data_IF_436291999772
#
_entry.id   IF_436291999772
#
_cell.length_a   1.000
_cell.length_b   1.000
_cell.length_c   1.000
_cell.angle_alpha   90.00
_cell.angle_beta   90.00
_cell.angle_gamma   90.00
#
_symmetry.space_group_name_H-M   'P 1'
#
loop_
_entity.id
_entity.type
_entity.pdbx_description
1 polymer ?
#
# COMPACT_ATOMS: atom_id res chain seq x y z
N UNK A 1 0.95 3.29 0.25
CA UNK A 1 0.84 3.30 0.34
C UNK A 1 0.26 2.94 1.21
N UNK A 2 0.68 3.33 0.60
CA UNK A 2 0.05 3.10 0.79
C UNK A 2 0.24 3.60 0.58
N UNK A 3 0.49 4.55 0.18
CA UNK A 3 0.62 4.35 -0.05
C UNK A 3 0.26 5.47 -0.04
N UNK A 4 0.77 5.14 -0.56
CA UNK A 4 -0.46 6.14 -0.74
C UNK A 4 -1.22 5.62 -0.21
N UNK A 5 -1.16 5.11 0.34
CA UNK A 5 -1.55 4.95 0.95
C UNK A 5 -0.91 5.00 2.34
N UNK A 6 0.05 4.66 2.16
CA UNK A 6 0.97 4.41 3.33
C UNK A 6 1.37 5.71 3.36
N UNK A 7 1.63 6.67 2.42
CA UNK A 7 2.30 8.27 2.64
C UNK A 7 1.22 9.03 3.44
N UNK A 8 -0.15 8.65 2.73
CA UNK A 8 -1.06 9.53 3.78
C UNK A 8 -1.50 9.11 4.81
N UNK A 9 -1.56 8.03 5.09
CA UNK A 9 -1.50 7.54 6.29
C UNK A 9 -0.65 7.94 7.34
N UNK A 10 0.75 8.16 7.14
CA UNK A 10 1.52 8.65 8.20
C UNK A 10 2.38 9.43 8.25
N UNK A 11 2.33 10.36 7.03
CA UNK A 11 2.57 11.74 6.44
C UNK A 11 1.24 12.64 6.49
N UNK A 12 0.47 12.06 5.67
CA UNK A 12 -0.27 13.14 4.41
C UNK A 12 -1.42 13.66 6.14
N UNK A 13 -2.12 12.39 6.53
CA UNK A 13 -2.71 12.86 7.71
C UNK A 13 -2.70 14.85 8.09
N UNK A 14 -1.39 15.31 8.66
CA UNK A 14 -1.48 16.54 8.91
C UNK A 14 -1.41 17.45 7.79
N UNK A 15 -1.15 16.94 6.71
CA UNK A 15 -0.76 17.37 5.74
C UNK A 15 -1.94 17.49 4.67
N UNK A 16 -2.92 16.25 4.59
CA UNK A 16 -3.99 16.42 4.16
C UNK A 16 -3.74 16.19 2.54
N UNK A 17 -2.86 15.40 1.98
CA UNK A 17 -2.62 15.78 0.87
C UNK A 17 -2.86 14.47 -0.24
N UNK A 18 -3.40 14.36 -0.99
CA UNK A 18 -3.75 13.07 -1.72
C UNK A 18 -3.35 12.99 -2.95
N UNK A 19 -2.04 12.35 -3.31
CA UNK A 19 -1.59 12.25 -4.60
C UNK A 19 -2.25 12.60 -6.16
N UNK A 20 -2.02 12.96 -6.77
CA UNK A 20 -2.43 13.26 -8.22
C UNK A 20 -2.71 11.56 -8.69
N UNK A 21 -3.77 11.27 -9.06
CA UNK A 21 -4.34 10.04 -10.22
C UNK A 21 -3.95 8.64 -9.03
N UNK A 22 -4.10 9.42 -7.57
CA UNK A 22 -4.48 8.07 -6.60
C UNK A 22 -6.08 7.75 -7.15
N UNK A 23 -6.78 8.40 -6.77
CA UNK A 23 -8.32 8.24 -7.32
C UNK A 23 -8.73 6.93 -8.12
N UNK A 24 -7.81 7.61 -9.40
CA UNK A 24 -8.16 6.89 -10.95
C UNK A 24 -7.28 5.68 -10.67
N UNK A 25 -6.14 5.60 -10.02
CA UNK A 25 -5.70 4.17 -10.13
C UNK A 25 -6.42 3.01 -9.11
N UNK A 26 -7.03 3.63 -7.71
CA UNK A 26 -7.64 2.74 -6.82
C UNK A 26 -9.07 2.35 -7.99
N UNK A 27 -9.68 3.62 -8.95
CA UNK A 27 -11.15 2.94 -9.82
C UNK A 27 -10.79 1.51 -10.79
N UNK A 28 -9.24 1.81 -11.40
CA UNK A 28 -8.72 1.09 -11.87
C UNK A 28 -8.54 -0.06 -11.75
N UNK A 29 -7.92 -0.31 -10.92
CA UNK A 29 -7.52 -1.24 -9.72
C UNK A 29 -8.73 -2.36 -9.50
N UNK A 30 -9.55 -2.14 -9.30
CA UNK A 30 -11.27 -2.18 -8.65
C UNK A 30 -11.55 -3.08 -9.90
N UNK A 31 -11.51 -2.26 -11.08
CA UNK A 31 -12.13 -2.55 -12.01
C UNK A 31 -11.67 -3.94 -12.65
N UNK A 32 -10.21 -3.86 -12.40
CA UNK A 32 -9.34 -5.16 -12.71
C UNK A 32 -9.76 -6.22 -12.09
N UNK A 33 -10.11 -6.30 -10.88
CA UNK A 33 -10.58 -7.57 -10.19
C UNK A 33 -9.82 -7.64 -8.72
N UNK A 34 -8.77 -6.49 -8.73
CA UNK A 34 -8.08 -6.44 -7.40
C UNK A 34 -9.08 -5.83 -6.31
N UNK A 35 -8.86 -6.79 -5.29
CA UNK A 35 -8.88 -6.51 -3.86
C UNK A 35 -8.25 -5.55 -2.96
N UNK A 36 -8.51 -4.23 -2.75
CA UNK A 36 -8.06 -3.64 -1.94
C UNK A 36 -7.94 -3.48 -0.57
N UNK A 37 -6.51 -2.94 0.01
CA UNK A 37 -6.52 -2.90 1.48
C UNK A 37 -5.78 -1.75 1.73
N UNK A 38 -5.84 -1.33 2.87
CA UNK A 38 -5.16 -0.31 3.82
C UNK A 38 -4.46 -1.05 5.43
N UNK A 39 -2.94 -0.89 5.02
CA UNK A 39 -2.34 -1.06 6.13
C UNK A 39 -1.37 -0.04 6.78
N UNK A 40 -1.84 0.47 7.51
CA UNK A 40 -0.95 1.59 8.30
C UNK A 40 -0.47 1.62 9.60
N UNK A 41 0.48 2.07 10.18
CA UNK A 41 0.75 2.53 11.32
C UNK A 41 -0.19 3.67 11.97
N UNK A 42 -0.66 4.44 11.55
CA UNK A 42 -1.77 4.88 12.52
C UNK A 42 -2.96 4.30 12.86
N UNK A 43 -3.76 5.00 13.55
CA UNK A 43 -4.79 3.93 14.65
C UNK A 43 -5.94 4.27 13.48
N UNK A 44 -6.73 3.11 13.09
CA UNK A 44 -7.46 2.83 12.51
C UNK A 44 -8.83 3.98 12.06
N UNK A 45 -8.63 4.63 13.30
CA UNK A 45 -9.99 6.09 13.62
C UNK A 45 -9.50 6.74 12.50
N UNK A 46 -8.38 7.07 12.97
CA UNK A 46 -7.23 8.52 12.15
C UNK A 46 -7.41 7.84 10.54
N UNK A 47 -7.14 6.74 10.20
CA UNK A 47 -6.84 5.86 9.00
C UNK A 47 -8.21 6.06 7.93
N UNK A 48 -9.70 5.49 8.95
CA UNK A 48 -10.67 6.11 8.36
C UNK A 48 -11.09 7.58 8.13
N UNK A 49 -10.94 8.60 8.84
CA UNK A 49 -11.25 9.83 8.63
C UNK A 49 -10.56 10.17 7.32
N UNK A 50 -9.40 9.78 7.03
CA UNK A 50 -8.78 10.20 6.04
C UNK A 50 -8.94 9.65 4.86
N UNK A 51 -9.42 8.23 4.71
CA UNK A 51 -9.81 8.12 3.39
C UNK A 51 -11.08 8.66 3.12
N UNK A 52 -12.21 8.62 4.08
CA UNK A 52 -13.29 9.07 4.23
C UNK A 52 -12.92 11.13 3.59
N UNK A 53 -12.03 11.57 4.03
CA UNK A 53 -12.26 13.05 3.86
C UNK A 53 -11.65 13.10 2.24
N UNK A 54 -10.57 11.71 2.21
CA UNK A 54 -10.25 12.56 0.25
C UNK A 54 -11.92 11.67 -0.37
N UNK A 55 -12.54 11.23 0.09
CA UNK A 55 -13.76 10.35 -0.75
C UNK A 55 -13.39 9.21 -1.25
N UNK A 56 -12.05 7.94 -1.37
CA UNK A 56 -12.02 6.83 -1.15
C UNK A 56 -12.05 5.71 -0.51
N UNK A 57 -12.49 6.23 0.57
CA UNK A 57 -12.79 4.66 1.64
C UNK A 57 -13.30 3.39 1.18
N UNK A 58 -14.37 3.72 0.21
CA UNK A 58 -15.09 2.64 -0.42
C UNK A 58 -14.70 1.93 -1.20
N UNK A 59 -13.39 2.54 -2.04
CA UNK A 59 -12.15 1.76 -2.75
C UNK A 59 -11.47 0.19 -1.89
N UNK A 60 -12.16 0.82 -0.68
CA UNK A 60 -10.79 -0.48 0.14
C UNK A 60 -12.23 -1.64 0.99
N UNK A 61 -11.44 -2.81 1.12
CA UNK A 61 -11.76 -4.00 1.23
C UNK A 61 -11.95 -4.13 3.10
N UNK A 62 -11.28 -3.25 3.36
CA UNK A 62 -10.75 -3.36 4.88
C UNK A 62 -9.61 -2.16 4.89
N UNK A 63 -9.31 -1.92 6.30
CA UNK A 63 -8.47 -1.17 6.61
C UNK A 63 -8.03 -1.12 8.17
N UNK A 64 -6.40 -1.40 8.09
CA UNK A 64 -5.93 -2.28 8.99
C UNK A 64 -5.21 -0.91 9.50
N UNK A 65 -5.33 -0.22 11.05
CA UNK A 65 -4.22 0.26 11.21
C UNK A 65 -3.74 -0.19 12.69
N UNK A 66 -2.67 0.43 13.78
CA UNK A 66 -1.93 0.27 14.16
C UNK A 66 -1.90 1.14 15.60
N UNK A 67 -1.89 0.28 16.99
CA UNK A 67 -1.13 0.89 18.22
C UNK A 67 0.33 1.09 18.22
N UNK A 68 0.66 2.41 18.88
CA UNK A 68 1.41 2.32 18.94
C UNK A 68 2.25 1.34 19.69
N UNK A 69 3.85 1.10 18.64
CA UNK A 69 4.63 0.17 18.82
C UNK A 69 4.65 -1.16 18.12
N UNK A 70 3.72 -1.19 17.23
CA UNK A 70 3.05 -2.84 16.82
C UNK A 70 3.84 -2.59 15.08
N UNK A 71 4.53 -3.47 15.07
CA UNK A 71 5.60 -3.28 13.57
C UNK A 71 4.54 -3.86 12.81
N UNK A 72 4.70 -3.01 11.40
CA UNK A 72 4.46 -3.43 10.02
C UNK A 72 4.51 -5.21 9.76
N UNK A 73 5.41 -5.71 10.26
CA UNK A 73 5.43 -7.46 9.82
C UNK A 73 4.24 -7.77 10.95
N UNK A 74 4.14 -7.26 11.61
CA UNK A 74 3.50 -8.04 12.74
C UNK A 74 1.91 -7.84 12.51
N UNK A 75 1.42 -6.40 12.04
CA UNK A 75 0.24 -6.10 11.26
C UNK A 75 -0.13 -6.75 9.95
N UNK A 76 0.95 -6.90 9.12
CA UNK A 76 0.61 -7.92 8.08
C UNK A 76 0.80 -9.58 8.46
N UNK A 77 1.21 -9.74 9.06
CA UNK A 77 1.19 -11.24 9.57
C UNK A 77 -0.45 -11.39 10.34
N UNK A 78 -1.30 -10.90 11.33
CA UNK A 78 -2.43 -10.59 11.15
C UNK A 78 -3.17 -10.54 9.75
N UNK A 79 -3.33 -10.04 9.36
CA UNK A 79 -3.80 -9.70 7.90
C UNK A 79 -3.87 -11.17 7.28
N UNK A 80 -2.75 -11.89 7.77
CA UNK A 80 -2.13 -12.72 6.90
C UNK A 80 -3.54 -14.15 7.18
N UNK A 81 -3.10 -14.10 8.57
CA UNK A 81 -3.98 -15.42 9.66
C UNK A 81 -5.40 -14.57 9.56
N UNK A 82 -6.14 -14.04 8.87
CA UNK A 82 -7.28 -13.46 8.82
C UNK A 82 -7.60 -13.79 7.56
N UNK A 83 -7.06 -13.94 6.76
CA UNK A 83 -7.51 -14.29 5.37
C UNK A 83 -7.64 -12.88 4.26
N UNK A 84 -7.30 -12.00 4.95
CA UNK A 84 -7.38 -11.09 4.17
C UNK A 84 -6.12 -10.70 3.09
N UNK A 85 -4.86 -11.47 3.74
CA UNK A 85 -3.85 -11.32 2.50
C UNK A 85 -3.45 -12.52 2.24
N UNK A 86 -2.37 -12.54 1.36
CA UNK A 86 -2.10 -13.92 1.37
C UNK A 86 -0.85 -14.02 0.34
N UNK A 87 0.03 -14.84 -0.06
CA UNK A 87 1.26 -14.96 -0.94
C UNK A 87 0.83 -14.23 -2.30
N UNK A 88 0.11 -14.57 -2.69
CA UNK A 88 -0.02 -13.15 -3.70
C UNK A 88 -0.75 -11.42 -3.68
N UNK A 89 -0.82 -11.61 -2.63
CA UNK A 89 -0.82 -9.92 -2.43
C UNK A 89 0.83 -8.91 -2.80
N UNK A 90 0.70 -7.80 -3.03
CA UNK A 90 1.61 -6.96 -3.10
C UNK A 90 1.42 -5.68 -2.02
N UNK A 91 2.20 -5.80 -1.01
CA UNK A 91 2.94 -4.55 -0.28
C UNK A 91 2.74 -3.54 -1.30
N UNK A 92 2.15 -2.71 -1.72
CA UNK A 92 2.85 -1.14 -1.81
C UNK A 92 3.25 0.20 -0.85
N UNK A 93 4.67 0.19 -0.71
CA UNK A 93 4.74 1.34 0.28
C UNK A 93 6.07 2.08 0.34
N UNK A 94 6.09 3.12 0.55
CA UNK A 94 6.68 4.38 0.21
C UNK A 94 8.30 4.22 1.39
N UNK A 95 8.62 3.36 2.46
CA UNK A 95 9.67 3.20 3.13
C UNK A 95 10.10 1.83 2.59
N UNK A 96 11.05 1.74 3.40
CA UNK A 96 11.91 0.06 3.09
C UNK A 96 10.77 -0.64 4.13
N UNK A 97 10.49 -0.21 6.01
CA UNK A 97 9.42 -0.89 6.34
C UNK A 97 8.52 -1.76 5.76
N UNK A 98 7.99 -1.04 4.80
CA UNK A 98 6.74 -1.98 3.86
C UNK A 98 7.16 -2.85 3.21
N UNK A 99 8.51 -2.78 2.56
CA UNK A 99 8.99 -3.72 2.17
C UNK A 99 9.85 -4.64 2.56
N UNK A 100 10.35 -4.67 3.80
CA UNK A 100 10.84 -5.50 4.62
C UNK A 100 9.69 -6.46 5.43
N UNK A 101 8.60 -5.59 5.79
CA UNK A 101 7.36 -6.13 6.05
C UNK A 101 6.59 -7.69 5.35
N UNK A 102 6.64 -7.28 4.16
CA UNK A 102 5.83 -8.06 2.72
C UNK A 102 6.57 -9.30 2.93
N UNK A 103 8.20 -9.25 2.95
CA UNK A 103 9.01 -10.01 2.73
C UNK A 103 9.11 -10.88 4.00
N UNK A 104 8.96 -10.59 5.07
CA UNK A 104 8.90 -11.05 6.16
C UNK A 104 7.61 -12.00 6.50
N UNK A 105 6.78 -11.95 5.53
CA UNK A 105 5.15 -12.33 5.30
C UNK A 105 5.30 -13.34 4.31
N UNK A 106 6.37 -13.54 3.59
CA UNK A 106 6.10 -13.87 2.32
C UNK A 106 5.51 -13.70 1.33
N UNK A 107 4.93 -11.87 1.05
CA UNK A 107 4.34 -11.31 0.05
C UNK A 107 5.44 -10.57 -0.59
N UNK A 108 4.53 -10.50 -1.37
CA UNK A 108 4.93 -9.41 -3.06
C UNK A 108 4.95 -8.07 -2.38
N UNK A 109 6.00 -7.03 -3.17
CA UNK A 109 5.88 -6.08 -2.77
C UNK A 109 6.45 -5.12 -3.95
N UNK A 110 5.98 -3.50 -3.60
CA UNK A 110 6.38 -2.50 -4.74
C UNK A 110 6.39 -1.56 -4.12
N UNK A 111 7.76 -0.47 -4.37
CA UNK A 111 8.13 0.38 -3.73
C UNK A 111 7.38 1.76 -4.68
N UNK A 112 7.29 2.32 -4.01
CA UNK A 112 7.00 3.69 -4.61
C UNK A 112 7.83 5.05 -4.28
N UNK A 113 8.26 5.68 -5.40
CA UNK A 113 9.15 6.75 -5.19
C UNK A 113 8.44 8.31 -4.98
N UNK A 114 7.18 8.53 -4.94
CA UNK A 114 6.60 9.63 -5.06
C UNK A 114 6.07 9.70 -3.60
N UNK A 115 6.63 9.13 -2.76
CA UNK A 115 5.95 9.23 -1.18
C UNK A 115 7.14 9.71 -0.32
N UNK A 116 7.95 9.42 0.77
CA UNK A 116 8.66 9.76 1.32
C UNK A 116 9.93 9.55 1.50
N UNK A 117 10.08 7.57 1.15
CA UNK A 117 11.22 6.98 1.20
C UNK A 117 12.41 7.62 0.10
N UNK A 118 13.35 7.36 -0.07
CA UNK A 118 14.33 8.03 -1.05
C UNK A 118 14.60 6.61 -1.88
N UNK A 119 14.86 7.21 -3.53
CA UNK A 119 15.10 6.39 -3.90
C UNK A 119 15.93 4.89 -3.60
N UNK A 120 17.05 5.53 -3.18
CA UNK A 120 18.06 5.03 -2.35
C UNK A 120 17.31 3.68 -1.34
N UNK A 121 16.91 4.40 -0.73
CA UNK A 121 16.21 3.50 0.51
C UNK A 121 15.12 2.31 -0.51
N UNK A 122 14.50 2.15 -1.03
CA UNK A 122 13.55 2.30 -1.90
C UNK A 122 14.25 0.89 -2.74
N UNK A 123 15.59 1.16 -3.31
CA UNK A 123 16.26 0.51 -3.65
C UNK A 123 17.09 -0.92 -3.21
N UNK A 124 17.44 -0.36 -2.10
CA UNK A 124 18.11 -0.78 -0.90
C UNK A 124 17.18 -1.75 -0.04
N UNK A 125 15.78 -1.77 -0.31
CA UNK A 125 14.79 -2.63 0.23
C UNK A 125 14.44 -3.56 -0.91
N UNK A 126 15.15 -3.67 -1.75
CA UNK A 126 14.64 -4.78 -2.83
C UNK A 126 13.17 -5.02 -3.26
N UNK A 127 12.27 -4.29 -3.46
CA UNK A 127 11.04 -4.52 -3.78
C UNK A 127 10.82 -5.25 -5.09
N UNK A 128 9.71 -5.69 -5.54
CA UNK A 128 9.89 -6.74 -6.93
C UNK A 128 9.93 -5.85 -8.11
N UNK A 129 9.02 -4.65 -7.35
CA UNK A 129 8.63 -3.38 -8.54
C UNK A 129 9.14 -2.35 -7.90
N UNK A 130 9.06 -1.26 -8.79
CA UNK A 130 9.09 0.10 -8.30
C UNK A 130 8.78 1.10 -9.32
N UNK A 131 7.76 1.75 -8.75
CA UNK A 131 6.94 2.46 -9.60
C UNK A 131 7.07 4.11 -9.04
N UNK A 132 7.37 4.91 -10.35
CA UNK A 132 7.89 6.27 -10.08
C UNK A 132 6.57 7.69 -9.98
N UNK A 133 5.46 7.07 -10.33
CA UNK A 133 4.39 7.57 -10.19
C UNK A 133 2.98 6.61 -10.07
N UNK A 134 1.76 7.61 -9.90
CA UNK A 134 0.61 6.55 -9.61
C UNK A 134 0.42 5.84 -10.91
N UNK A 135 0.49 6.38 -12.31
CA UNK A 135 0.64 5.57 -13.51
C UNK A 135 1.67 4.78 -13.14
N UNK A 136 2.48 4.58 -12.93
CA UNK A 136 3.80 3.56 -13.38
C UNK A 136 3.13 2.47 -12.72
N UNK A 137 2.42 2.31 -11.54
CA UNK A 137 2.15 1.76 -10.34
C UNK A 137 0.76 0.79 -10.91
N UNK A 138 0.15 2.06 -11.45
CA UNK A 138 -1.09 1.22 -12.31
C UNK A 138 -0.40 -0.26 -13.30
N UNK A 139 0.13 0.09 -14.08
CA UNK A 139 0.75 -0.49 -14.96
C UNK A 139 1.82 -1.67 -14.85
N UNK A 140 1.86 -1.79 -13.43
CA UNK A 140 2.86 -2.56 -13.11
C UNK A 140 1.85 -4.16 -13.11
N UNK A 141 0.29 -3.41 -12.57
CA UNK A 141 -0.91 -4.89 -11.95
C UNK A 141 -1.93 -4.97 -13.53
N UNK A 142 -1.37 -4.28 -14.60
CA UNK A 142 -1.92 -3.89 -16.00
C UNK A 142 -0.86 -4.92 -16.89
N UNK A 143 0.51 -4.98 -16.61
CA UNK A 143 1.08 -5.80 -16.88
C UNK A 143 0.87 -7.35 -17.34
N UNK A 144 0.52 -8.23 -18.48
CA UNK A 144 0.11 -9.49 -18.58
C UNK A 144 1.18 -9.95 -17.97
N UNK A 145 2.71 -10.59 -17.83
CA UNK A 145 3.41 -10.82 -17.19
C UNK A 145 3.15 -10.82 -15.75
N UNK A 146 2.81 -9.97 -14.96
CA UNK A 146 1.84 -9.96 -13.75
C UNK A 146 1.24 -11.05 -13.46
N UNK A 147 -0.32 -10.53 -14.55
CA UNK A 147 -1.17 -11.70 -14.38
C UNK A 147 -1.01 -13.01 -14.88
N UNK A 148 -0.02 -13.63 -15.38
CA UNK A 148 0.70 -14.52 -15.42
C UNK A 148 1.26 -14.76 -14.34
N UNK A 149 2.07 -14.84 -13.70
CA UNK A 149 2.33 -14.90 -12.33
C UNK A 149 1.55 -15.36 -10.96
N UNK A 150 0.11 -15.70 -10.93
CA UNK A 150 -0.64 -15.45 -10.02
C UNK A 150 -0.66 -17.09 -9.71
#
# INVERSE_FOLDING_TARGET
MSKYRERYSEVGFSENILYDGIPDVLMALRGLGFRLGVCTSKRVDFAERILTLFDIRDHFDFVSGAEVGIKKSSQLKELTNQNFVDSRSVMIGDRHFDIEAAKMNSMRSAGVLYGYGSKQEIENAHPEWIAIDPKALLNIFMDSAFKDTK
#
